data_IF_049958825782
#
_entry.id   IF_049958825782
#
_cell.length_a   1.000
_cell.length_b   1.000
_cell.length_c   1.000
_cell.angle_alpha   90.00
_cell.angle_beta   90.00
_cell.angle_gamma   90.00
#
_symmetry.space_group_name_H-M   'P 1'
#
loop_
_entity.id
_entity.type
_entity.pdbx_description
1 polymer ?
#
# COMPACT_ATOMS: atom_id res chain seq x y z
N UNK A 1 -19.81 6.06 -23.58
CA UNK A 1 -19.31 5.18 -22.15
C UNK A 1 -18.02 4.51 -23.15
N UNK A 2 -16.77 3.84 -22.68
CA UNK A 2 -15.66 2.97 -22.67
C UNK A 2 -16.15 1.92 -21.71
N UNK A 3 -16.05 0.61 -21.99
CA UNK A 3 -15.84 -0.14 -21.34
C UNK A 3 -15.10 -1.49 -21.44
N UNK A 4 -13.94 -1.51 -20.74
CA UNK A 4 -12.42 -2.26 -20.60
C UNK A 4 -12.77 -3.38 -19.87
N UNK A 5 -12.40 -4.34 -20.60
CA UNK A 5 -12.39 -5.62 -19.58
C UNK A 5 -11.32 -6.65 -20.20
N UNK A 6 -10.71 -7.71 -19.04
CA UNK A 6 -9.92 -8.55 -19.48
C UNK A 6 -9.81 -9.59 -19.03
N UNK A 7 -10.00 -10.88 -19.72
CA UNK A 7 -9.77 -12.28 -19.33
C UNK A 7 -8.61 -13.10 -18.92
N UNK A 8 -8.32 -13.10 -17.77
CA UNK A 8 -7.58 -13.94 -17.12
C UNK A 8 -7.70 -15.48 -16.43
N UNK A 9 -7.06 -16.24 -17.54
CA UNK A 9 -7.27 -17.91 -17.34
C UNK A 9 -6.32 -18.00 -15.64
N UNK A 10 -6.80 -18.75 -14.96
CA UNK A 10 -6.03 -19.34 -13.94
C UNK A 10 -6.38 -20.63 -13.45
N UNK A 11 -5.65 -21.11 -12.65
CA UNK A 11 -5.85 -22.58 -12.53
C UNK A 11 -6.84 -22.73 -11.07
N UNK A 12 -7.59 -24.32 -11.55
CA UNK A 12 -8.07 -24.00 -10.11
C UNK A 12 -7.63 -23.66 -8.69
N UNK A 13 -7.80 -23.14 -7.53
CA UNK A 13 -7.25 -22.92 -6.61
C UNK A 13 -6.28 -21.83 -6.31
N UNK A 14 -6.14 -21.01 -7.67
CA UNK A 14 -5.55 -19.71 -7.63
C UNK A 14 -6.12 -18.84 -7.70
N UNK A 15 -8.01 -18.61 -6.62
CA UNK A 15 -7.99 -17.60 -6.81
C UNK A 15 -7.19 -16.08 -6.63
N UNK A 16 -6.17 -15.97 -6.11
CA UNK A 16 -5.49 -15.05 -5.45
C UNK A 16 -4.94 -14.12 -6.64
N UNK A 17 -4.58 -15.07 -7.40
CA UNK A 17 -3.71 -14.38 -8.82
C UNK A 17 -5.05 -13.89 -9.89
N UNK A 18 -6.19 -14.51 -9.76
CA UNK A 18 -7.27 -13.72 -10.44
C UNK A 18 -7.38 -12.18 -9.76
N UNK A 19 -7.32 -12.10 -8.44
CA UNK A 19 -7.25 -10.60 -8.04
C UNK A 19 -6.67 -9.84 -8.47
N UNK A 20 -5.07 -10.83 -8.05
CA UNK A 20 -3.97 -9.40 -8.60
C UNK A 20 -4.18 -9.00 -9.94
N UNK A 21 -4.51 -9.57 -10.43
CA UNK A 21 -4.74 -9.59 -12.00
C UNK A 21 -5.61 -8.26 -12.21
N UNK A 22 -6.33 -8.25 -11.80
CA UNK A 22 -7.47 -7.55 -11.46
C UNK A 22 -7.43 -6.14 -10.88
N UNK A 23 -6.76 -6.60 -10.04
CA UNK A 23 -5.62 -4.95 -9.52
C UNK A 23 -5.21 -4.26 -10.36
N UNK A 24 -3.72 -5.22 -10.92
CA UNK A 24 -2.95 -4.45 -11.73
C UNK A 24 -3.69 -4.05 -12.75
N UNK A 25 -4.82 -4.64 -13.74
CA UNK A 25 -5.72 -3.84 -14.48
C UNK A 25 -6.35 -2.69 -14.53
N UNK A 26 -7.11 -2.50 -12.74
CA UNK A 26 -7.56 -1.67 -12.83
C UNK A 26 -6.89 -0.19 -12.35
N UNK A 27 -5.27 -0.28 -12.07
CA UNK A 27 -4.10 0.59 -11.55
C UNK A 27 -3.09 0.86 -12.95
N UNK A 28 -3.60 2.15 -13.66
CA UNK A 28 -2.88 2.59 -14.35
C UNK A 28 -1.09 3.12 -13.64
N UNK A 29 -0.36 2.56 -14.12
CA UNK A 29 0.95 3.13 -13.66
C UNK A 29 1.06 4.50 -13.84
N UNK A 30 1.91 5.15 -12.79
CA UNK A 30 1.71 6.92 -12.73
C UNK A 30 2.82 7.19 -12.88
N UNK A 31 3.17 7.48 -14.23
CA UNK A 31 5.35 8.17 -14.56
C UNK A 31 4.55 9.60 -15.04
N UNK A 32 6.14 10.17 -13.63
CA UNK A 32 6.31 11.72 -13.04
C UNK A 32 7.56 11.61 -13.68
N UNK A 33 8.01 12.70 -14.98
CA UNK A 33 9.42 12.79 -14.57
C UNK A 33 9.93 14.35 -14.49
N UNK A 34 10.50 14.17 -13.39
CA UNK A 34 11.12 15.66 -12.58
C UNK A 34 12.04 16.14 -13.48
N UNK A 35 12.49 17.26 -13.56
CA UNK A 35 13.37 18.16 -14.34
C UNK A 35 13.63 18.37 -15.10
N UNK A 36 13.25 17.36 -16.31
CA UNK A 36 13.63 17.62 -17.71
C UNK A 36 12.69 18.85 -18.67
N UNK A 37 11.87 19.20 -17.99
CA UNK A 37 10.36 19.55 -18.90
C UNK A 37 11.17 21.75 -18.77
N UNK A 38 11.91 21.89 -17.46
CA UNK A 38 12.63 23.26 -17.33
C UNK A 38 14.07 23.19 -18.20
N UNK A 39 14.19 22.17 -18.42
CA UNK A 39 15.39 21.90 -19.30
C UNK A 39 15.53 22.39 -20.61
N UNK A 40 14.07 22.07 -21.02
CA UNK A 40 13.75 22.40 -22.71
C UNK A 40 13.05 24.20 -22.69
N UNK A 41 12.45 24.76 -21.36
CA UNK A 41 11.83 25.40 -21.56
C UNK A 41 12.95 26.96 -21.40
N UNK A 42 14.30 26.77 -21.19
CA UNK A 42 15.02 27.57 -21.13
C UNK A 42 15.56 28.41 -22.02
N UNK A 43 15.82 29.97 -22.04
CA UNK A 43 15.72 31.04 -22.78
C UNK A 43 17.54 30.59 -22.79
N UNK A 44 18.02 31.07 -23.93
CA UNK A 44 19.62 31.04 -23.43
C UNK A 44 20.05 31.77 -22.55
N UNK A 45 21.02 31.49 -21.93
CA UNK A 45 21.51 32.57 -20.69
C UNK A 45 21.41 32.52 -19.26
N UNK A 46 19.90 31.50 -19.30
CA UNK A 46 19.61 30.75 -17.63
C UNK A 46 20.32 30.29 -16.89
N UNK A 47 20.98 30.45 -15.52
CA UNK A 47 21.77 29.67 -14.99
C UNK A 47 20.92 28.20 -14.75
N UNK A 48 21.58 27.21 -15.19
CA UNK A 48 20.98 25.88 -15.30
C UNK A 48 20.48 25.71 -13.25
N UNK A 49 19.48 25.20 -12.89
CA UNK A 49 19.09 25.24 -11.50
C UNK A 49 20.28 23.86 -10.89
N UNK A 50 21.22 24.10 -9.94
CA UNK A 50 21.95 22.91 -9.24
C UNK A 50 20.90 21.77 -9.50
N UNK A 51 21.53 20.82 -9.73
CA UNK A 51 20.76 19.34 -9.57
C UNK A 51 20.65 19.32 -7.77
N UNK A 52 19.61 19.51 -6.98
CA UNK A 52 19.56 18.72 -5.75
C UNK A 52 19.64 17.41 -5.93
N UNK A 53 20.69 17.07 -5.31
CA UNK A 53 20.66 15.52 -5.08
C UNK A 53 19.35 15.04 -4.45
N UNK A 54 19.03 14.03 -4.85
CA UNK A 54 18.27 13.49 -4.07
C UNK A 54 18.88 12.84 -2.56
N UNK A 55 18.10 13.00 -1.85
CA UNK A 55 17.99 11.90 -0.39
C UNK A 55 17.24 10.68 -0.84
N UNK A 56 16.42 10.84 -1.41
CA UNK A 56 15.10 9.45 -1.54
C UNK A 56 16.46 8.18 -1.97
N UNK A 57 16.55 6.93 -1.89
CA UNK A 57 16.71 5.50 -2.46
C UNK A 57 15.90 5.28 -4.08
N UNK A 58 16.31 5.07 -5.17
CA UNK A 58 15.96 5.13 -6.44
C UNK A 58 14.40 3.97 -5.98
N UNK A 59 14.29 3.11 -4.90
CA UNK A 59 13.18 2.56 -4.70
C UNK A 59 13.11 2.28 -3.24
N UNK A 60 11.90 2.54 -3.01
CA UNK A 60 11.52 2.79 -1.45
C UNK A 60 9.85 2.59 -1.52
N UNK A 61 9.51 1.40 -0.80
CA UNK A 61 7.89 0.93 -0.04
C UNK A 61 7.73 2.10 1.17
N UNK A 62 6.68 2.51 1.20
CA UNK A 62 6.05 3.02 2.37
C UNK A 62 5.87 1.98 3.56
N UNK A 63 5.31 0.67 3.29
CA UNK A 63 4.94 -0.55 3.63
C UNK A 63 4.80 -1.46 3.04
N UNK A 64 5.84 -2.64 3.13
CA UNK A 64 5.86 -3.73 2.50
C UNK A 64 5.27 -4.91 3.55
N UNK A 65 4.29 -5.32 3.00
CA UNK A 65 3.46 -6.51 3.47
C UNK A 65 3.42 -7.36 2.35
N UNK A 66 3.48 -8.97 3.22
CA UNK A 66 3.13 -10.69 2.68
C UNK A 66 2.03 -11.16 3.27
N UNK A 67 1.08 -11.76 2.32
CA UNK A 67 -0.08 -12.96 2.69
C UNK A 67 -0.48 -12.71 1.27
N UNK A 68 -0.96 -14.57 1.35
CA UNK A 68 -1.45 -15.24 0.62
C UNK A 68 -2.76 -14.53 -0.24
N UNK A 69 -3.10 -14.03 -1.21
CA UNK A 69 -4.56 -13.29 -1.37
C UNK A 69 -5.13 -12.12 -0.63
N UNK A 70 -3.65 -11.82 0.09
CA UNK A 70 -4.37 -10.55 0.78
C UNK A 70 -3.85 -9.38 -0.12
N UNK A 71 -4.83 -8.29 -0.02
CA UNK A 71 -4.36 -6.71 -1.20
C UNK A 71 -4.97 -5.52 -0.28
N UNK A 72 -4.08 -4.74 -0.59
CA UNK A 72 -4.23 -3.59 0.21
C UNK A 72 -4.89 -2.62 -0.65
N UNK A 73 -6.34 -1.91 0.45
CA UNK A 73 -7.28 -1.75 -0.64
C UNK A 73 -7.87 0.00 -0.54
N UNK A 74 -6.84 0.37 0.72
CA UNK A 74 -6.63 1.50 1.22
C UNK A 74 -5.26 2.07 1.79
N UNK A 75 -5.27 3.19 2.03
CA UNK A 75 -4.11 3.81 2.53
C UNK A 75 -3.98 5.14 3.02
N UNK A 76 -4.89 5.58 3.68
CA UNK A 76 -5.07 7.43 3.81
C UNK A 76 -4.59 8.00 5.47
N UNK A 77 -4.80 8.90 5.33
CA UNK A 77 -4.86 10.10 6.61
C UNK A 77 -6.11 10.00 7.13
N UNK A 78 -5.98 9.31 8.77
CA UNK A 78 -7.62 9.80 9.45
C UNK A 78 -8.38 11.02 9.30
N UNK A 79 -10.04 10.73 9.18
CA UNK A 79 -10.68 11.62 9.21
C UNK A 79 -10.53 12.72 10.38
N UNK A 80 -10.55 12.20 12.07
CA UNK A 80 -10.77 12.72 12.92
C UNK A 80 -8.85 12.71 13.76
N UNK A 81 -8.23 11.99 13.49
CA UNK A 81 -6.80 11.61 13.98
C UNK A 81 -5.82 11.59 12.80
N UNK A 82 -4.49 12.39 13.56
CA UNK A 82 -3.52 12.40 12.39
C UNK A 82 -3.22 11.01 12.45
N UNK A 83 -3.53 10.22 12.62
CA UNK A 83 -3.36 8.55 12.42
C UNK A 83 -3.23 8.41 11.02
N UNK A 84 -2.06 7.68 10.11
CA UNK A 84 -2.82 6.60 8.87
C UNK A 84 -3.68 5.81 8.97
N UNK A 85 -4.59 5.18 8.67
CA UNK A 85 -5.43 4.00 8.51
C UNK A 85 -4.98 3.27 7.52
N UNK A 86 -4.56 1.45 7.14
CA UNK A 86 -4.56 0.62 6.10
C UNK A 86 -5.70 0.02 6.43
N UNK A 87 -6.26 -0.64 5.43
CA UNK A 87 -6.91 -1.34 5.36
C UNK A 87 -6.63 -2.73 4.31
N UNK A 88 -6.64 -3.74 4.32
CA UNK A 88 -6.47 -4.80 3.75
C UNK A 88 -7.59 -6.13 3.98
N UNK A 89 -8.26 -6.53 2.69
CA UNK A 89 -8.77 -7.93 2.08
C UNK A 89 -8.15 -9.30 2.40
N UNK A 90 -8.68 -10.07 2.22
CA UNK A 90 -8.66 -11.29 2.43
C UNK A 90 -9.24 -12.08 1.72
N UNK A 91 -8.70 -12.45 0.41
CA UNK A 91 -9.38 -12.65 -1.19
C UNK A 91 -10.30 -14.32 -0.89
N UNK A 92 -9.15 -15.01 0.14
CA UNK A 92 -8.88 -16.39 0.14
C UNK A 92 -10.59 -16.81 0.97
N UNK A 93 -10.42 -18.20 0.51
CA UNK A 93 -12.01 -18.69 1.00
C UNK A 93 -11.36 -19.55 2.49
N UNK A 94 -10.13 -19.12 2.65
CA UNK A 94 -9.38 -19.64 4.22
C UNK A 94 -9.31 -18.54 5.05
N UNK A 95 -8.75 -18.46 5.99
CA UNK A 95 -8.09 -17.89 6.99
C UNK A 95 -6.82 -17.81 5.96
N UNK A 96 -6.05 -16.35 6.14
CA UNK A 96 -4.71 -16.41 5.87
C UNK A 96 -3.96 -15.26 7.19
N UNK A 97 -2.38 -14.96 6.87
CA UNK A 97 -1.84 -14.70 7.81
C UNK A 97 -1.13 -12.89 6.64
N UNK A 98 -1.92 -12.15 7.42
CA UNK A 98 -1.36 -10.88 7.25
C UNK A 98 0.20 -10.61 7.72
N UNK A 99 1.42 -10.49 6.92
CA UNK A 99 2.67 -9.96 8.10
C UNK A 99 3.26 -8.41 7.59
N UNK A 100 3.62 -7.56 8.54
CA UNK A 100 4.32 -6.47 7.90
C UNK A 100 5.17 -6.09 8.91
N UNK A 101 6.29 -5.12 8.57
CA UNK A 101 7.62 -4.86 9.25
C UNK A 101 7.26 -3.65 9.97
N UNK A 102 7.37 -3.46 11.23
CA UNK A 102 7.19 -2.39 11.73
C UNK A 102 8.32 -1.44 11.21
N UNK A 103 7.75 -0.25 11.04
CA UNK A 103 8.76 0.54 10.09
C UNK A 103 9.36 1.96 11.07
N UNK A 104 10.63 2.73 10.99
CA UNK A 104 10.57 3.62 12.28
C UNK A 104 9.97 4.71 12.19
N UNK A 105 8.84 5.17 11.57
CA UNK A 105 8.15 6.56 11.39
C UNK A 105 6.71 5.42 12.49
N UNK A 106 6.18 4.19 12.75
CA UNK A 106 5.12 3.70 13.04
C UNK A 106 5.49 3.72 14.70
N UNK A 107 4.94 4.70 15.65
CA UNK A 107 5.04 4.52 16.92
C UNK A 107 4.22 3.28 17.41
N UNK A 108 3.02 3.05 17.30
CA UNK A 108 1.74 2.39 17.67
C UNK A 108 1.08 1.70 16.15
N UNK A 109 1.37 0.55 16.22
CA UNK A 109 -0.01 0.15 15.30
C UNK A 109 -0.80 -0.41 16.29
N UNK A 110 -2.74 -0.30 15.86
CA UNK A 110 -3.74 -0.70 16.37
C UNK A 110 -4.67 -1.53 15.35
N UNK A 111 -5.52 -2.27 15.62
CA UNK A 111 -6.45 -2.84 15.09
C UNK A 111 -7.81 -1.65 14.95
N UNK A 112 -8.54 -1.67 13.80
CA UNK A 112 -9.41 -0.25 14.12
C UNK A 112 -10.75 -0.43 13.41
N UNK A 113 -12.06 -0.46 13.86
CA UNK A 113 -13.28 -0.96 12.75
C UNK A 113 -13.18 0.19 11.49
N UNK A 114 -14.47 0.46 10.69
CA UNK A 114 -13.99 1.00 9.66
C UNK A 114 -14.57 2.53 9.73
N UNK A 115 -14.92 3.12 10.79
CA UNK A 115 -15.23 4.24 11.62
C UNK A 115 -13.81 4.92 12.54
N UNK A 116 -12.86 4.47 11.76
CA UNK A 116 -11.56 4.43 12.83
C UNK A 116 -11.34 5.00 14.45
N UNK A 117 -12.78 4.18 14.92
CA UNK A 117 -12.42 3.41 16.50
C UNK A 117 -11.15 2.83 16.57
N UNK A 118 -10.20 2.92 17.61
CA UNK A 118 -9.06 1.71 17.80
C UNK A 118 -9.82 1.04 18.53
N UNK A 119 -9.29 -0.50 18.09
CA UNK A 119 -9.83 -1.53 19.26
C UNK A 119 -8.23 -1.96 19.54
N UNK A 120 -8.08 -3.61 19.36
CA UNK A 120 -6.64 -3.91 19.83
C UNK A 120 -5.41 -3.52 19.45
N UNK A 121 -4.20 -3.14 20.45
CA UNK A 121 -3.00 -2.93 20.08
C UNK A 121 -2.31 -4.02 19.84
N UNK A 122 -1.39 -3.69 18.48
CA UNK A 122 -0.83 -4.74 17.88
C UNK A 122 0.96 -4.67 18.25
N UNK A 123 0.97 -5.79 18.86
CA UNK A 123 2.69 -6.30 19.44
C UNK A 123 3.48 -6.99 18.19
N UNK A 124 4.87 -6.27 17.90
CA UNK A 124 5.22 -6.98 16.82
C UNK A 124 6.33 -8.27 17.34
N UNK A 125 6.57 -9.02 16.65
CA UNK A 125 7.53 -10.24 17.14
C UNK A 125 9.24 -9.41 17.58
N UNK A 126 10.13 -10.24 17.69
CA UNK A 126 11.51 -10.24 17.86
C UNK A 126 11.90 -9.43 16.49
N UNK A 127 11.77 -9.88 15.55
CA UNK A 127 12.62 -9.10 14.15
C UNK A 127 11.47 -7.90 13.91
N UNK A 128 10.67 -7.53 14.46
CA UNK A 128 10.04 -6.36 14.45
C UNK A 128 8.98 -6.55 13.43
N UNK A 129 8.15 -7.63 13.18
CA UNK A 129 7.36 -8.20 12.51
C UNK A 129 6.23 -8.46 12.84
N UNK A 130 5.04 -7.94 12.43
CA UNK A 130 3.30 -7.79 12.77
C UNK A 130 2.70 -8.72 12.08
N UNK A 131 2.40 -9.92 13.10
CA UNK A 131 1.77 -10.83 12.20
C UNK A 131 0.02 -10.94 12.30
N UNK A 132 -1.17 -10.86 11.95
CA UNK A 132 -2.13 -10.89 11.92
C UNK A 132 -3.24 -11.82 11.20
N UNK A 133 -3.82 -12.87 11.81
CA UNK A 133 -4.67 -13.83 11.19
C UNK A 133 -6.00 -12.96 10.76
N UNK A 134 -6.22 -12.88 9.27
CA UNK A 134 -7.75 -12.99 8.52
C UNK A 134 -8.51 -13.86 8.70
N UNK A 135 -9.65 -13.76 8.67
CA UNK A 135 -10.50 -14.84 8.71
C UNK A 135 -11.09 -14.84 6.91
N UNK A 136 -11.27 -15.98 6.38
CA UNK A 136 -11.82 -15.68 5.50
C UNK A 136 -12.81 -14.69 4.83
N UNK A 137 -12.66 -14.24 3.33
CA UNK A 137 -13.22 -12.72 3.40
C UNK A 137 -12.62 -11.51 4.06
N UNK A 138 -12.01 -11.94 4.83
CA UNK A 138 -12.12 -10.58 5.99
C UNK A 138 -11.77 -9.57 5.28
N UNK A 139 -12.40 -7.78 6.05
CA UNK A 139 -11.83 -6.83 5.65
C UNK A 139 -11.11 -6.70 6.97
N UNK A 140 -9.69 -5.97 7.24
CA UNK A 140 -9.62 -5.50 8.14
C UNK A 140 -8.74 -4.22 7.98
N UNK A 141 -9.03 -3.74 9.30
CA UNK A 141 -8.86 -1.93 9.24
C UNK A 141 -7.25 -1.79 10.13
N UNK A 142 -6.24 -1.14 9.91
CA UNK A 142 -5.45 -0.71 11.20
C UNK A 142 -4.74 0.58 11.05
N UNK A 143 -5.14 1.25 12.14
CA UNK A 143 -4.45 2.35 12.48
C UNK A 143 -2.97 2.93 13.21
N UNK A 144 -2.66 3.33 12.73
CA UNK A 144 -0.60 3.79 12.59
C UNK A 144 -0.10 4.85 13.07
N UNK A 145 -0.25 5.21 14.64
CA UNK A 145 0.34 6.31 15.15
C UNK A 145 1.70 6.64 14.19
N UNK A 146 1.97 7.81 14.29
CA UNK A 146 3.45 8.50 13.80
C UNK A 146 4.19 9.19 14.88
#
# INVERSE_FOLDING_TARGET
>A
FCLEFEVVPYAAGETGTAFEEGYAFQQDLTVAQAGLERAFLRKPGQVKPELIEGKLPLEMSFLAFEGNGIHMTAFKKGQKKDDLFVRFVNHMEQGEILSFKKEDWMKEVYRSNVIEEKDDVLTPDADGIYHVSLREFEIATFGVVR
#
